data_IF_708521677201
#
_entry.id   IF_708521677201
#
_cell.length_a   1.000
_cell.length_b   1.000
_cell.length_c   1.000
_cell.angle_alpha   90.00
_cell.angle_beta   90.00
_cell.angle_gamma   90.00
#
_symmetry.space_group_name_H-M   'P 1'
#
loop_
_entity.id
_entity.type
_entity.pdbx_description
1 polymer ?
#
# COMPACT_ATOMS: atom_id res chain seq x y z
N UNK A 1 -16.23 -22.00 0.41
CA UNK A 1 -15.11 -22.83 0.92
C UNK A 1 -14.41 -22.28 -0.07
N UNK A 2 -13.10 -20.73 -0.02
CA UNK A 2 -12.26 -20.68 -0.75
C UNK A 2 -11.51 -21.43 -1.67
N UNK A 3 -11.20 -21.58 -2.70
CA UNK A 3 -10.34 -22.15 -3.37
C UNK A 3 -9.01 -22.15 -3.45
N UNK A 4 -8.25 -22.62 -3.06
CA UNK A 4 -6.48 -22.46 -2.69
C UNK A 4 -6.00 -22.30 -3.84
N UNK A 5 -5.16 -21.30 -4.41
CA UNK A 5 -4.35 -21.03 -5.31
C UNK A 5 -2.86 -21.51 -5.61
N UNK A 6 -2.58 -21.70 -6.50
CA UNK A 6 -0.80 -22.12 -6.60
C UNK A 6 0.10 -20.91 -6.69
N UNK A 7 0.71 -20.52 -5.65
CA UNK A 7 1.76 -19.84 -6.41
C UNK A 7 3.22 -19.96 -7.24
N UNK A 8 3.84 -19.20 -7.84
CA UNK A 8 4.96 -19.61 -8.55
C UNK A 8 5.97 -20.20 -7.64
N UNK A 9 6.62 -21.19 -8.30
CA UNK A 9 7.72 -22.12 -7.62
C UNK A 9 8.98 -20.77 -6.83
N UNK A 10 9.10 -20.24 -7.51
CA UNK A 10 10.14 -19.57 -6.80
C UNK A 10 9.88 -18.24 -5.90
N UNK A 11 8.89 -17.93 -5.79
CA UNK A 11 7.87 -16.88 -4.90
C UNK A 11 7.93 -17.56 -3.64
N UNK A 12 7.13 -18.96 -4.23
CA UNK A 12 7.24 -19.82 -2.88
C UNK A 12 8.83 -20.17 -2.30
N UNK A 13 9.61 -20.46 -2.86
CA UNK A 13 11.04 -20.44 -2.14
C UNK A 13 11.34 -19.17 -1.51
N UNK A 14 11.29 -18.01 -2.04
CA UNK A 14 11.52 -17.00 -1.71
C UNK A 14 10.62 -16.00 -0.34
N UNK A 15 9.67 -16.79 0.09
CA UNK A 15 8.71 -16.35 0.88
C UNK A 15 9.02 -17.22 2.27
N UNK A 16 9.39 -18.96 1.81
CA UNK A 16 9.62 -19.91 3.02
C UNK A 16 11.37 -19.33 3.37
N UNK A 17 12.15 -18.93 2.55
CA UNK A 17 13.57 -18.42 3.58
C UNK A 17 13.35 -17.02 3.99
N UNK A 18 12.16 -15.99 3.62
CA UNK A 18 11.69 -14.98 4.53
C UNK A 18 11.43 -15.28 5.81
N UNK A 19 10.36 -16.44 5.67
CA UNK A 19 10.04 -16.83 6.69
C UNK A 19 10.48 -17.24 8.08
N UNK A 20 11.38 -18.29 7.62
CA UNK A 20 12.20 -19.41 7.72
C UNK A 20 11.48 -20.59 8.15
N UNK A 21 10.25 -20.80 6.83
CA UNK A 21 9.05 -22.11 7.39
C UNK A 21 8.07 -21.82 5.99
N UNK A 22 7.76 -23.60 5.64
CA UNK A 22 7.18 -23.24 4.17
C UNK A 22 5.83 -22.48 4.30
N UNK A 23 5.31 -22.31 3.26
CA UNK A 23 3.99 -22.26 2.64
C UNK A 23 2.98 -23.37 2.53
N UNK A 24 2.18 -23.59 3.55
CA UNK A 24 1.31 -24.54 3.38
C UNK A 24 -0.03 -24.05 2.37
N UNK A 25 -0.08 -23.23 2.40
CA UNK A 25 -1.55 -22.60 1.61
C UNK A 25 -1.40 -21.15 1.13
N UNK A 26 -2.07 -20.92 -0.06
CA UNK A 26 -2.31 -19.90 -0.60
C UNK A 26 -4.15 -19.77 -0.84
N UNK A 27 -4.57 -18.75 -0.40
CA UNK A 27 -6.20 -18.56 -0.62
C UNK A 27 -5.95 -16.87 -1.00
N UNK A 28 -6.67 -16.53 -2.33
CA UNK A 28 -7.21 -15.47 -2.85
C UNK A 28 -7.51 -14.56 -1.83
N UNK A 29 -7.21 -13.25 -2.10
CA UNK A 29 -8.54 -12.13 -1.38
C UNK A 29 -8.80 -11.18 -2.21
N UNK A 30 -9.72 -11.00 -2.27
CA UNK A 30 -10.43 -9.75 -3.26
C UNK A 30 -10.03 -8.41 -2.69
N UNK A 31 -10.17 -7.42 -3.57
CA UNK A 31 -9.76 -5.81 -3.36
C UNK A 31 -9.06 -5.35 -4.25
N UNK A 32 -7.96 -5.90 -4.79
CA UNK A 32 -7.31 -5.25 -5.65
C UNK A 32 -6.58 -5.34 -6.85
N UNK A 33 -6.93 -4.11 -7.14
CA UNK A 33 -6.87 -3.90 -8.76
C UNK A 33 -5.55 -3.98 -9.63
N UNK A 34 -4.23 -3.84 -8.86
CA UNK A 34 -2.87 -3.70 -9.25
C UNK A 34 -2.25 -5.15 -8.76
N UNK A 35 -1.86 -5.46 -7.79
CA UNK A 35 -0.95 -6.49 -7.57
C UNK A 35 -1.98 -7.43 -7.56
N UNK A 36 -1.42 -8.87 -7.44
CA UNK A 36 -2.01 -10.02 -7.22
C UNK A 36 -2.31 -10.03 -5.13
N UNK A 37 -3.16 -10.60 -4.78
CA UNK A 37 -3.32 -10.47 -2.78
C UNK A 37 -4.18 -11.85 -2.59
N UNK A 38 -3.13 -12.70 -2.04
CA UNK A 38 -3.39 -13.68 -1.59
C UNK A 38 -3.44 -13.51 0.46
N UNK A 39 -4.00 -14.35 1.44
CA UNK A 39 -3.79 -15.02 2.36
C UNK A 39 -2.51 -16.33 2.07
N UNK A 40 -1.41 -15.91 2.98
CA UNK A 40 -0.67 -17.21 3.11
C UNK A 40 -0.51 -18.02 4.61
N UNK A 41 -0.67 -19.25 4.51
CA UNK A 41 -0.99 -19.91 5.61
C UNK A 41 0.32 -20.60 5.85
N UNK A 42 0.93 -20.45 7.03
CA UNK A 42 2.00 -21.05 7.72
C UNK A 42 2.14 -22.29 9.14
N UNK A 43 3.37 -22.51 9.58
CA UNK A 43 3.54 -23.15 10.70
C UNK A 43 3.28 -21.88 11.86
N UNK A 44 3.55 -20.61 11.40
CA UNK A 44 3.83 -19.41 12.08
C UNK A 44 2.75 -18.75 12.27
N UNK A 45 1.33 -18.87 11.43
CA UNK A 45 0.22 -18.16 11.33
C UNK A 45 0.43 -17.59 10.29
N UNK A 46 -0.26 -17.11 9.46
CA UNK A 46 -1.26 -16.19 8.20
C UNK A 46 -0.47 -14.81 8.23
N UNK A 47 -0.37 -14.83 6.53
CA UNK A 47 0.21 -13.41 6.24
C UNK A 47 -1.09 -13.16 5.29
N UNK A 48 -0.26 -11.70 5.01
CA UNK A 48 -0.99 -11.33 4.18
C UNK A 48 -0.15 -10.76 2.94
N UNK A 49 0.14 -11.35 1.61
CA UNK A 49 0.93 -11.65 0.46
C UNK A 49 0.39 -10.72 -0.16
N UNK A 50 1.33 -9.96 -1.01
CA UNK A 50 1.12 -8.46 -2.58
C UNK A 50 2.26 -9.14 -3.39
N UNK A 51 1.92 -9.70 -4.51
CA UNK A 51 3.27 -10.18 -5.43
C UNK A 51 2.58 -9.74 -6.27
N UNK A 52 3.62 -9.26 -7.80
CA UNK A 52 3.45 -9.01 -9.06
C UNK A 52 4.76 -8.91 -10.13
N UNK A 53 4.28 -8.46 -11.37
CA UNK A 53 5.70 -8.17 -12.01
C UNK A 53 5.93 -6.91 -11.84
N UNK A 54 7.57 -6.87 -12.42
CA UNK A 54 8.63 -5.73 -12.21
C UNK A 54 7.50 -4.01 -12.09
N UNK A 55 6.79 -3.87 -12.73
CA UNK A 55 5.84 -2.42 -12.87
C UNK A 55 4.67 -2.73 -12.07
N UNK A 56 4.44 -3.58 -11.28
CA UNK A 56 3.76 -3.90 -9.72
C UNK A 56 4.60 -3.57 -8.94
N UNK A 57 5.44 -4.07 -8.77
CA UNK A 57 6.41 -4.67 -7.32
C UNK A 57 7.20 -3.01 -7.01
N UNK A 58 7.88 -2.32 -7.81
CA UNK A 58 8.18 -1.15 -7.98
C UNK A 58 7.30 -0.25 -6.98
N UNK A 59 5.76 -0.36 -6.78
CA UNK A 59 4.94 0.34 -5.75
C UNK A 59 5.31 0.03 -4.48
N UNK A 60 5.76 -1.71 -4.49
CA UNK A 60 6.12 -2.27 -2.76
C UNK A 60 6.90 -1.26 -1.97
N UNK A 61 8.07 -1.17 -1.87
CA UNK A 61 9.06 -0.01 -1.86
C UNK A 61 7.62 1.15 -1.01
N UNK A 62 7.70 2.05 -1.62
CA UNK A 62 6.91 2.79 -1.49
C UNK A 62 5.18 2.59 -0.15
N UNK A 63 4.90 1.31 -0.82
CA UNK A 63 3.93 0.87 0.01
C UNK A 63 4.47 0.40 1.53
N UNK A 64 5.75 -0.44 1.72
CA UNK A 64 5.96 -0.53 2.86
C UNK A 64 6.62 0.44 3.76
N UNK A 65 7.03 1.83 3.09
CA UNK A 65 7.94 2.65 3.75
C UNK A 65 6.40 4.17 4.28
N UNK A 66 5.33 3.90 3.57
CA UNK A 66 4.00 5.02 3.87
C UNK A 66 3.74 3.90 5.17
N UNK A 67 3.36 2.33 5.45
CA UNK A 67 2.68 1.83 6.21
C UNK A 67 3.71 2.02 7.55
N UNK A 68 5.37 2.10 7.48
CA UNK A 68 6.23 2.13 8.08
C UNK A 68 6.09 3.12 9.32
N UNK A 69 5.91 4.51 8.29
CA UNK A 69 5.05 6.07 8.98
C UNK A 69 4.13 6.05 9.51
N UNK A 70 2.99 5.23 8.98
CA UNK A 70 2.36 4.83 9.41
C UNK A 70 1.87 4.54 10.85
N UNK A 71 2.93 3.65 11.13
CA UNK A 71 2.81 3.19 12.59
C UNK A 71 3.93 3.76 13.31
N UNK A 72 4.69 4.63 13.35
CA UNK A 72 5.48 5.58 13.71
C UNK A 72 4.38 6.58 14.37
N UNK A 73 3.13 6.68 13.97
CA UNK A 73 2.12 7.96 14.50
C UNK A 73 1.82 7.40 15.60
N UNK A 74 1.86 6.47 15.70
CA UNK A 74 1.75 5.65 17.30
C UNK A 74 -0.28 5.74 17.76
N UNK A 75 -0.78 6.18 16.51
CA UNK A 75 -2.59 5.54 16.45
C UNK A 75 -2.81 4.29 17.20
N UNK A 76 -4.19 4.22 17.77
CA UNK A 76 -4.87 2.84 18.02
C UNK A 76 -5.23 2.51 16.89
N UNK A 77 -5.14 2.67 15.73
CA UNK A 77 -5.54 2.39 14.78
C UNK A 77 -4.92 1.24 14.15
N UNK A 78 -4.86 -0.32 14.24
CA UNK A 78 -3.93 -1.19 13.31
C UNK A 78 -3.75 -0.99 12.21
N UNK A 79 -2.48 -1.06 11.64
CA UNK A 79 -1.55 -1.37 10.81
C UNK A 79 -0.72 -1.95 10.99
N UNK A 80 -1.05 -2.93 9.54
CA UNK A 80 -0.15 -3.94 9.63
C UNK A 80 1.22 -3.95 9.35
N UNK A 81 2.02 -5.20 9.98
CA UNK A 81 3.70 -4.87 9.69
C UNK A 81 4.32 -5.23 8.31
N UNK A 82 5.37 -4.64 8.23
CA UNK A 82 5.78 -5.46 7.09
C UNK A 82 6.38 -6.21 7.15
N UNK A 83 6.51 -7.84 7.51
CA UNK A 83 7.41 -9.12 7.60
C UNK A 83 8.54 -9.05 6.35
N UNK A 84 8.09 -8.93 5.14
CA UNK A 84 8.81 -8.93 4.00
C UNK A 84 8.87 -8.12 2.80
N UNK A 85 9.60 -7.84 2.16
CA UNK A 85 9.56 -7.06 0.63
C UNK A 85 10.96 -7.76 -0.16
N UNK A 86 10.09 -8.07 -1.63
CA UNK A 86 11.35 -8.05 -2.23
C UNK A 86 11.21 -7.58 -3.78
N UNK A 87 11.74 -7.03 -4.32
CA UNK A 87 12.16 -6.95 -5.52
C UNK A 87 11.68 -7.90 -6.36
N UNK A 88 11.02 -8.03 -7.77
CA UNK A 88 10.90 -8.92 -8.78
C UNK A 88 12.45 -8.65 -9.67
N UNK A 89 12.53 -9.89 -10.17
CA UNK A 89 13.43 -10.73 -10.99
C UNK A 89 13.34 -11.13 -12.22
N UNK A 90 14.07 -11.27 -12.94
CA UNK A 90 14.02 -12.39 -14.57
C UNK A 90 13.10 -13.65 -13.94
N UNK A 91 13.47 -14.64 -13.00
CA UNK A 91 13.33 -15.67 -12.85
C UNK A 91 11.84 -15.61 -11.89
N UNK A 92 11.40 -14.34 -11.62
CA UNK A 92 10.67 -14.03 -9.88
C UNK A 92 9.73 -12.96 -9.95
N UNK A 93 8.93 -12.58 -9.44
CA UNK A 93 7.64 -11.70 -9.20
C UNK A 93 7.93 -10.94 -8.13
N UNK A 94 7.99 -10.01 -7.94
CA UNK A 94 8.63 -8.90 -6.78
C UNK A 94 7.32 -8.98 -5.56
N UNK A 95 7.40 -9.11 -4.34
CA UNK A 95 6.46 -9.48 -3.51
C UNK A 95 6.78 -8.14 -2.40
N UNK A 96 5.74 -8.13 -1.34
CA UNK A 96 5.14 -7.61 -0.14
C UNK A 96 4.50 -8.20 0.39
N UNK A 97 5.47 -8.96 1.52
CA UNK A 97 4.51 -9.59 2.69
C UNK A 97 3.84 -8.94 4.07
N UNK A 98 3.08 -8.83 4.28
CA UNK A 98 2.30 -8.37 5.36
C UNK A 98 1.76 -9.03 6.69
N UNK A 99 1.90 -8.75 7.99
CA UNK A 99 0.90 -9.19 9.05
C UNK A 99 -0.53 -9.32 8.23
N UNK A 100 -0.95 -10.40 9.15
CA UNK A 100 -2.78 -10.70 8.66
C UNK A 100 -3.40 -10.50 9.42
N UNK A 101 -4.05 -9.21 9.18
CA UNK A 101 -5.20 -9.07 10.12
C UNK A 101 -6.44 -9.41 9.95
N UNK A 102 -7.00 -10.07 10.82
CA UNK A 102 -8.12 -11.27 10.58
C UNK A 102 -9.32 -10.12 10.77
N UNK A 103 -9.65 -9.93 9.80
CA UNK A 103 -11.53 -9.36 9.22
C UNK A 103 -12.79 -9.32 10.75
N UNK A 104 -12.87 -8.49 10.86
CA UNK A 104 -13.90 -8.68 12.62
C UNK A 104 -15.92 -8.09 11.79
N UNK A 105 -16.18 -8.06 12.55
CA UNK A 105 -17.57 -7.19 12.77
C UNK A 105 -17.49 -5.87 13.58
N UNK A 106 -17.95 -4.74 12.30
CA UNK A 106 -17.93 -3.70 13.50
C UNK A 106 -18.92 -3.54 14.80
N UNK A 107 -18.27 -3.42 15.85
CA UNK A 107 -19.19 -3.10 17.04
C UNK A 107 -19.60 -1.46 16.98
N UNK A 108 -20.55 -2.11 17.94
CA UNK A 108 -21.68 -0.64 18.41
C UNK A 108 -20.85 0.47 18.46
N UNK A 109 -19.50 0.89 18.88
CA UNK A 109 -18.45 1.90 18.90
C UNK A 109 -17.73 2.09 17.88
N UNK A 110 -17.54 1.09 17.08
CA UNK A 110 -17.06 0.87 15.85
C UNK A 110 -16.11 2.18 15.01
N UNK A 111 -17.35 2.92 14.75
CA UNK A 111 -17.06 4.08 14.38
C UNK A 111 -16.15 5.45 14.73
N UNK A 112 -17.12 6.05 16.31
CA UNK A 112 -16.32 6.64 16.92
C UNK A 112 -14.96 6.37 17.14
N UNK A 113 -14.33 4.69 17.44
CA UNK A 113 -12.93 5.04 17.85
C UNK A 113 -12.12 5.04 16.73
N UNK A 114 -12.73 4.46 15.31
CA UNK A 114 -11.59 4.53 14.41
C UNK A 114 -12.03 6.16 14.14
N UNK A 115 -12.71 6.73 14.04
CA UNK A 115 -12.76 8.38 13.90
C UNK A 115 -11.34 8.97 14.91
N UNK A 116 -11.84 8.64 16.28
CA UNK A 116 -10.52 9.14 17.23
C UNK A 116 -8.90 8.54 16.58
N UNK A 117 -9.53 7.23 16.47
CA UNK A 117 -8.08 6.92 16.24
C UNK A 117 -7.54 7.48 14.63
N UNK A 118 -8.25 8.00 13.98
CA UNK A 118 -8.14 8.35 12.85
C UNK A 118 -7.23 10.28 12.87
N UNK A 119 -8.25 10.89 13.88
CA UNK A 119 -7.72 11.95 14.82
C UNK A 119 -6.13 12.16 14.90
N UNK A 120 -6.39 10.95 15.90
CA UNK A 120 -4.74 11.02 16.57
C UNK A 120 -3.68 11.20 15.81
N UNK A 121 -3.76 10.08 14.29
CA UNK A 121 -3.04 9.57 13.48
C UNK A 121 -2.90 10.97 12.53
N UNK A 122 -3.72 12.02 12.37
CA UNK A 122 -3.77 13.35 12.13
C UNK A 122 -3.17 14.63 12.51
N UNK A 123 -2.94 14.09 13.59
CA UNK A 123 -1.82 14.96 14.67
C UNK A 123 -0.35 14.54 14.79
N UNK A 124 0.01 13.69 14.05
CA UNK A 124 1.22 13.25 14.30
C UNK A 124 1.89 14.05 12.59
N UNK A 125 2.25 15.18 13.37
CA UNK A 125 2.61 16.26 12.23
C UNK A 125 4.43 15.75 12.11
N UNK A 126 4.94 15.88 10.21
CA UNK A 126 5.71 16.09 9.62
C UNK A 126 6.93 17.63 9.83
N UNK A 127 8.24 17.34 9.38
CA UNK A 127 8.76 18.81 9.45
C UNK A 127 7.65 20.22 8.50
N UNK A 128 7.60 19.42 7.65
CA UNK A 128 6.31 20.68 6.81
C UNK A 128 5.53 19.48 5.78
N UNK A 129 4.97 20.28 4.59
CA UNK A 129 4.29 19.40 3.39
C UNK A 129 4.97 18.54 2.51
N UNK A 130 4.76 16.88 2.64
CA UNK A 130 5.64 16.26 1.75
C UNK A 130 5.95 14.38 2.29
N UNK A 131 6.95 14.02 1.76
CA UNK A 131 7.57 13.09 2.21
C UNK A 131 8.92 12.63 2.03
N UNK A 132 9.69 12.01 2.83
CA UNK A 132 10.74 11.47 2.45
C UNK A 132 11.16 10.80 0.90
N UNK A 133 10.12 10.20 0.61
CA UNK A 133 10.34 9.80 -1.09
C UNK A 133 9.07 10.29 -1.95
N UNK A 134 9.16 10.05 -3.21
CA UNK A 134 7.94 9.49 -3.94
C UNK A 134 7.15 8.22 -3.87
N UNK A 135 6.00 8.48 -3.84
CA UNK A 135 5.15 7.50 -3.78
C UNK A 135 4.35 7.34 -5.21
N UNK A 136 3.41 6.39 -4.85
CA UNK A 136 2.46 5.88 -6.09
C UNK A 136 1.02 6.66 -5.51
N UNK A 137 -0.28 6.44 -6.84
CA UNK A 137 -1.52 7.08 -6.70
C UNK A 137 -1.66 6.22 -8.32
N UNK A 138 -2.20 4.70 -7.24
CA UNK A 138 -2.18 3.93 -8.25
C UNK A 138 -1.03 3.44 -9.02
N UNK A 139 -0.89 3.53 -10.20
CA UNK A 139 0.13 3.25 -11.32
C UNK A 139 0.74 4.52 -11.29
N UNK A 140 0.46 5.46 -11.39
CA UNK A 140 0.78 6.79 -11.06
C UNK A 140 1.86 7.44 -10.29
N UNK A 141 3.36 7.56 -10.80
CA UNK A 141 4.26 8.34 -9.73
C UNK A 141 3.97 9.87 -9.09
N UNK A 142 3.97 9.80 -8.13
CA UNK A 142 3.39 10.61 -7.15
C UNK A 142 4.25 11.39 -6.69
N UNK A 143 4.82 12.78 -6.34
CA UNK A 143 5.82 13.61 -6.35
C UNK A 143 5.48 14.18 -4.34
N UNK A 144 6.19 13.94 -3.70
CA UNK A 144 6.45 14.17 -2.04
C UNK A 144 7.52 15.41 -1.98
N UNK A 145 7.78 16.44 -2.81
CA UNK A 145 8.84 17.45 -2.64
C UNK A 145 8.11 18.26 -1.06
N UNK A 146 9.08 18.64 -0.31
CA UNK A 146 8.73 19.30 0.77
C UNK A 146 8.10 20.54 0.36
N UNK A 147 7.16 20.81 0.87
CA UNK A 147 6.92 22.57 1.12
C UNK A 147 6.55 22.91 2.13
N UNK A 148 6.53 24.14 2.41
CA UNK A 148 6.79 25.17 3.08
C UNK A 148 5.10 25.16 4.28
N UNK A 149 3.83 25.26 2.79
CA UNK A 149 2.49 25.11 3.02
C UNK A 149 1.75 24.24 2.35
N UNK A 150 0.83 24.01 2.82
CA UNK A 150 -0.36 23.11 2.67
C UNK A 150 -0.74 23.06 1.19
N UNK A 151 -1.34 24.32 0.85
CA UNK A 151 -2.06 24.93 -0.39
C UNK A 151 -0.86 24.51 -1.76
N UNK A 152 0.13 24.57 -1.66
CA UNK A 152 1.46 24.71 -2.40
C UNK A 152 1.74 23.64 -2.90
N UNK A 153 1.85 22.54 -1.44
CA UNK A 153 1.98 21.48 -1.56
C UNK A 153 0.77 20.62 -2.27
N UNK A 154 -0.55 20.82 -1.87
CA UNK A 154 -1.40 19.95 -2.18
C UNK A 154 -1.85 20.37 -4.20
N UNK A 155 -1.69 21.86 -4.35
CA UNK A 155 -1.82 22.05 -5.61
C UNK A 155 -0.66 21.15 -6.37
N UNK A 156 0.71 21.85 -6.19
CA UNK A 156 1.86 20.96 -7.05
C UNK A 156 1.83 20.04 -7.41
N UNK A 157 1.41 18.81 -6.12
CA UNK A 157 2.25 17.81 -6.43
C UNK A 157 0.92 16.83 -6.00
N UNK A 158 -0.30 17.43 -5.87
CA UNK A 158 -1.30 16.42 -6.01
C UNK A 158 -2.67 16.83 -7.34
N UNK A 159 -2.57 18.30 -7.57
CA UNK A 159 -4.39 18.48 -8.50
C UNK A 159 -3.34 18.84 -9.99
N UNK A 160 -2.14 19.77 -9.98
CA UNK A 160 -1.42 19.96 -11.39
C UNK A 160 -0.80 18.78 -12.19
N UNK A 161 -0.30 18.22 -11.71
CA UNK A 161 -0.24 16.31 -12.29
C UNK A 161 -1.41 15.93 -13.02
N UNK A 162 -2.49 15.97 -12.12
CA UNK A 162 -3.44 15.15 -12.68
C UNK A 162 -4.20 15.87 -13.76
N UNK A 163 -4.35 17.70 -13.80
CA UNK A 163 -4.49 18.44 -14.91
C UNK A 163 -3.82 18.66 -15.78
N UNK A 164 -2.48 18.40 -16.00
CA UNK A 164 -1.77 18.24 -17.01
C UNK A 164 -1.77 16.89 -17.73
N UNK A 165 -1.72 15.70 -16.69
CA UNK A 165 -2.36 14.47 -17.48
C UNK A 165 -3.86 14.25 -17.92
N UNK A 166 -4.46 14.61 -17.53
CA UNK A 166 -5.64 14.90 -18.48
C UNK A 166 -5.65 15.65 -19.73
N UNK A 167 -5.09 16.43 -19.33
CA UNK A 167 -5.39 17.80 -20.48
C UNK A 167 -4.44 16.63 -21.96
N UNK A 168 -2.84 16.27 -21.38
CA UNK A 168 -2.48 15.82 -22.59
C UNK A 168 -3.26 14.54 -22.87
N UNK A 169 -3.76 13.95 -22.44
CA UNK A 169 -4.98 12.99 -23.29
C UNK A 169 -6.70 13.68 -23.55
N UNK A 170 -6.64 14.80 -23.75
CA UNK A 170 -7.64 14.93 -24.32
C UNK A 170 -8.74 14.92 -23.21
N UNK A 171 -9.05 14.28 -22.23
CA UNK A 171 -9.92 14.63 -21.34
C UNK A 171 -10.02 15.61 -20.34
N UNK A 172 -10.29 16.63 -20.53
CA UNK A 172 -9.88 18.18 -20.10
C UNK A 172 -10.71 18.57 -20.74
N UNK A 173 -11.84 19.21 -19.97
CA UNK A 173 -12.92 20.35 -20.58
C UNK A 173 -12.79 21.48 -20.57
N UNK A 174 -12.12 22.50 -21.41
CA UNK A 174 -12.52 23.93 -21.49
C UNK A 174 -13.32 24.91 -20.28
N UNK A 175 -14.03 24.22 -20.18
CA UNK A 175 -15.65 24.95 -18.93
C UNK A 175 -14.59 24.54 -17.64
N UNK A 176 -13.67 24.10 -17.71
CA UNK A 176 -12.91 23.51 -16.01
C UNK A 176 -11.97 24.55 -15.86
N UNK A 177 -11.39 25.49 -16.83
CA UNK A 177 -10.20 26.42 -16.82
C UNK A 177 -11.32 27.43 -15.81
N UNK A 178 -12.07 27.75 -15.30
CA UNK A 178 -12.70 28.66 -14.92
C UNK A 178 -12.48 28.27 -13.18
N UNK A 179 -11.99 27.49 -12.33
CA UNK A 179 -11.66 27.05 -11.47
C UNK A 179 -10.49 26.91 -11.25
#
# INVERSE_FOLDING_TARGET
RSVAMTLPAALQEALAKALGCPIRRAVPVGGGCIAQACRVETDRGPYFLKWGPPEVARTFAAEATGLQALRAAASPLVIPEVVARSEARPDRPGFLLLEWIEPGRPGPRFWEHFGEGLARLHRHLGPRYGFDQDNFIGRMPQKNTWEDDWPTFFWRHRIEPQVRWARERGRWERSWDRW
#
